data_IF_777738577698
#
_entry.id   IF_777738577698
#
_cell.length_a   1.000
_cell.length_b   1.000
_cell.length_c   1.000
_cell.angle_alpha   90.00
_cell.angle_beta   90.00
_cell.angle_gamma   90.00
#
_symmetry.space_group_name_H-M   'P 1'
#
loop_
_entity.id
_entity.type
_entity.pdbx_description
1 polymer ?
#
# COMPACT_ATOMS: atom_id res chain seq x y z
N UNK A 1 36.69 -28.32 -46.99
CA UNK A 1 36.91 -26.39 -47.25
C UNK A 1 36.78 -26.25 -45.50
N UNK A 2 38.57 -25.92 -45.22
CA UNK A 2 39.93 -25.81 -45.76
C UNK A 2 39.44 -24.42 -46.73
N UNK A 3 40.60 -23.25 -46.59
CA UNK A 3 41.26 -23.17 -45.75
C UNK A 3 41.62 -21.20 -45.91
N UNK A 4 42.26 -20.77 -44.75
CA UNK A 4 42.30 -19.75 -44.96
C UNK A 4 43.79 -19.40 -44.10
N UNK A 5 45.03 -18.62 -44.43
CA UNK A 5 46.34 -19.08 -44.19
C UNK A 5 46.62 -18.49 -42.77
N UNK A 6 47.86 -19.00 -42.56
CA UNK A 6 48.72 -18.41 -41.01
C UNK A 6 49.56 -17.47 -41.15
N UNK A 7 49.48 -16.58 -40.14
CA UNK A 7 50.97 -15.92 -39.87
C UNK A 7 52.52 -16.73 -39.58
N UNK A 8 53.42 -15.73 -40.20
CA UNK A 8 54.96 -15.99 -39.64
C UNK A 8 55.04 -14.92 -39.07
N UNK A 9 56.20 -14.74 -37.77
CA UNK A 9 57.26 -15.07 -37.30
C UNK A 9 57.22 -15.21 -36.04
N UNK A 10 58.38 -16.35 -35.88
CA UNK A 10 58.70 -16.49 -34.19
C UNK A 10 59.75 -15.30 -33.69
N UNK A 11 59.70 -15.55 -32.53
CA UNK A 11 59.89 -16.37 -31.17
C UNK A 11 61.63 -15.90 -30.41
N UNK A 12 61.74 -16.07 -29.10
CA UNK A 12 61.62 -16.65 -27.67
C UNK A 12 61.44 -16.29 -26.57
N UNK A 13 61.35 -16.05 -25.45
CA UNK A 13 60.29 -17.31 -24.91
C UNK A 13 61.49 -17.52 -23.45
N UNK A 14 60.39 -18.31 -22.56
CA UNK A 14 60.28 -19.14 -21.42
C UNK A 14 59.36 -18.48 -20.40
N UNK A 15 58.20 -19.46 -20.22
CA UNK A 15 57.94 -20.55 -20.09
C UNK A 15 58.02 -20.92 -18.43
N UNK A 16 56.92 -21.24 -18.21
CA UNK A 16 56.30 -21.47 -16.65
C UNK A 16 54.74 -22.74 -16.99
N UNK A 17 55.08 -23.56 -16.69
CA UNK A 17 53.52 -24.41 -17.40
C UNK A 17 53.11 -25.46 -16.04
N UNK A 18 51.68 -25.75 -15.60
CA UNK A 18 51.07 -26.62 -14.73
C UNK A 18 50.96 -27.71 -15.36
N UNK A 19 51.05 -28.71 -14.57
CA UNK A 19 50.16 -30.24 -14.94
C UNK A 19 49.27 -30.76 -14.24
N UNK A 20 48.48 -31.74 -14.48
CA UNK A 20 47.32 -32.10 -14.03
C UNK A 20 46.90 -33.10 -12.79
N UNK A 21 48.16 -33.30 -11.95
CA UNK A 21 47.61 -34.54 -11.41
C UNK A 21 48.17 -34.20 -9.38
N UNK A 22 48.03 -32.72 -9.59
CA UNK A 22 47.88 -32.22 -8.16
C UNK A 22 48.40 -32.39 -7.16
N UNK A 23 49.76 -32.61 -7.02
CA UNK A 23 50.40 -32.94 -5.90
C UNK A 23 51.86 -32.16 -5.84
N UNK A 24 52.57 -31.01 -4.84
CA UNK A 24 53.34 -30.72 -4.57
C UNK A 24 54.16 -30.76 -3.56
N UNK A 25 55.45 -31.58 -3.68
CA UNK A 25 56.52 -31.43 -2.38
C UNK A 25 57.30 -30.52 -2.74
N UNK A 26 57.79 -29.82 -1.42
CA UNK A 26 58.35 -28.75 -0.92
C UNK A 26 58.52 -28.65 0.70
N UNK A 27 59.86 -29.11 1.47
CA UNK A 27 60.73 -28.97 2.48
C UNK A 27 61.96 -30.13 2.54
N UNK A 28 62.84 -29.76 3.66
CA UNK A 28 63.06 -28.14 4.18
C UNK A 28 65.26 -28.38 3.69
N UNK A 29 65.90 -27.36 4.97
CA UNK A 29 65.53 -26.25 5.31
C UNK A 29 67.25 -25.62 5.58
N UNK A 30 66.81 -24.80 7.15
CA UNK A 30 68.23 -24.41 7.54
C UNK A 30 68.67 -23.08 6.50
N UNK A 31 69.08 -21.95 7.39
CA UNK A 31 69.48 -21.66 8.83
C UNK A 31 70.03 -19.93 8.63
N UNK A 32 69.56 -19.23 9.38
CA UNK A 32 69.72 -17.51 10.00
C UNK A 32 71.23 -17.79 10.23
N UNK A 33 71.89 -16.36 10.45
CA UNK A 33 71.60 -15.18 11.23
C UNK A 33 71.96 -14.00 10.48
N UNK A 34 71.45 -12.93 10.74
CA UNK A 34 72.13 -11.41 10.77
C UNK A 34 72.81 -10.58 11.76
N UNK A 35 72.71 -9.49 11.00
CA UNK A 35 72.65 -8.17 11.68
C UNK A 35 73.94 -7.41 11.67
N UNK A 36 73.76 -5.98 11.69
CA UNK A 36 74.31 -4.57 12.20
C UNK A 36 75.13 -3.72 10.89
N UNK A 37 75.32 -2.65 10.60
CA UNK A 37 74.64 -1.12 11.58
C UNK A 37 75.14 -0.05 10.47
N UNK A 38 74.59 1.12 10.30
CA UNK A 38 75.30 2.35 9.53
C UNK A 38 75.75 3.30 11.02
N UNK A 39 76.45 4.44 10.59
CA UNK A 39 76.52 4.92 9.34
C UNK A 39 77.92 6.37 8.86
N UNK A 40 78.50 6.89 7.75
CA UNK A 40 78.77 8.11 7.46
C UNK A 40 80.45 8.48 8.03
N UNK A 41 80.56 9.34 7.35
CA UNK A 41 82.35 9.96 7.79
C UNK A 41 83.38 9.56 8.23
N UNK A 42 84.72 10.14 7.74
CA UNK A 42 84.66 11.38 7.69
C UNK A 42 86.06 12.00 6.76
N UNK A 43 86.27 12.77 6.71
CA UNK A 43 87.27 13.47 6.30
C UNK A 43 89.03 12.77 5.98
N UNK A 44 89.95 12.98 4.87
CA UNK A 44 91.04 13.76 5.05
C UNK A 44 91.88 13.40 3.88
N UNK A 45 92.33 14.17 2.57
CA UNK A 45 93.33 15.06 2.99
C UNK A 45 94.73 14.81 1.75
N UNK A 46 95.36 16.22 1.08
CA UNK A 46 96.68 16.26 0.47
C UNK A 46 96.14 15.31 -1.08
N UNK A 47 95.75 16.50 -1.65
CA UNK A 47 96.76 17.68 -2.07
C UNK A 47 98.37 17.89 -1.93
N UNK A 48 98.77 17.89 -3.20
CA UNK A 48 100.10 18.34 -2.92
C UNK A 48 101.00 17.84 -4.05
N UNK A 49 100.93 18.58 -5.16
CA UNK A 49 102.47 18.58 -6.10
C UNK A 49 102.24 19.18 -7.52
N UNK A 50 101.68 20.39 -7.72
CA UNK A 50 101.79 20.61 -9.00
C UNK A 50 101.65 22.36 -8.30
N UNK A 51 102.96 23.03 -8.45
CA UNK A 51 103.60 24.22 -8.58
C UNK A 51 105.03 24.36 -8.44
N UNK A 52 104.59 25.21 -9.72
CA UNK A 52 106.02 25.77 -10.72
C UNK A 52 107.77 25.79 -10.07
N UNK A 53 108.50 25.26 -11.46
CA UNK A 53 109.29 25.73 -11.52
C UNK A 53 109.22 26.60 -12.43
N UNK A 54 108.83 27.80 -12.73
CA UNK A 54 109.21 28.82 -14.06
C UNK A 54 110.71 29.50 -14.00
N UNK A 55 110.94 29.68 -15.21
CA UNK A 55 112.05 30.25 -15.55
C UNK A 55 113.72 29.68 -14.54
N UNK A 56 114.74 29.33 -15.67
CA UNK A 56 115.95 30.10 -16.37
C UNK A 56 116.17 29.63 -17.99
N UNK A 57 115.83 29.21 -18.49
CA UNK A 57 116.47 28.90 -20.00
C UNK A 57 117.33 29.93 -20.38
N UNK A 58 118.78 30.40 -20.16
CA UNK A 58 119.45 31.25 -20.51
C UNK A 58 119.95 30.49 -21.83
N UNK A 59 119.25 30.77 -22.92
CA UNK A 59 119.63 30.79 -24.42
C UNK A 59 120.94 32.06 -25.03
N UNK A 60 121.96 31.27 -24.57
CA UNK A 60 123.19 32.17 -25.50
C UNK A 60 122.99 31.61 -26.62
N UNK A 61 122.55 33.05 -27.53
CA UNK A 61 122.12 33.06 -28.96
C UNK A 61 123.19 32.87 -29.66
N UNK A 62 123.46 31.94 -30.50
CA UNK A 62 124.40 31.79 -31.83
C UNK A 62 123.61 32.42 -32.97
N UNK A 63 124.14 33.24 -33.39
CA UNK A 63 122.76 33.77 -35.00
C UNK A 63 123.10 32.67 -35.87
N UNK A 64 123.92 31.48 -36.01
CA UNK A 64 123.85 30.70 -37.08
C UNK A 64 123.10 29.59 -37.92
N UNK A 65 122.65 29.42 -37.07
CA UNK A 65 121.63 27.67 -37.08
C UNK A 65 120.24 27.96 -37.02
N UNK A 66 119.67 27.78 -39.44
CA UNK A 66 118.84 27.86 -39.57
C UNK A 66 117.94 26.90 -38.98
N UNK A 67 118.15 25.59 -38.98
CA UNK A 67 117.13 24.54 -38.04
C UNK A 67 116.13 24.86 -36.89
N UNK A 68 116.24 25.49 -35.74
CA UNK A 68 116.07 25.98 -34.85
C UNK A 68 114.96 27.37 -35.27
N UNK A 69 114.73 27.89 -36.01
CA UNK A 69 113.57 28.80 -36.44
C UNK A 69 112.50 27.62 -36.83
N UNK A 70 113.00 27.01 -38.21
CA UNK A 70 112.05 26.35 -38.64
C UNK A 70 111.21 25.51 -37.62
N UNK A 71 111.87 24.81 -36.38
CA UNK A 71 111.35 24.00 -35.49
C UNK A 71 110.31 24.95 -34.85
N UNK A 72 110.54 26.52 -34.38
CA UNK A 72 109.90 27.49 -33.40
C UNK A 72 108.11 27.36 -34.17
N UNK A 73 108.71 27.77 -35.50
CA UNK A 73 107.43 27.68 -36.44
C UNK A 73 106.60 26.74 -36.47
N UNK A 74 106.76 25.75 -36.57
CA UNK A 74 106.54 24.56 -36.70
C UNK A 74 105.98 23.98 -34.84
N UNK A 75 106.38 24.28 -34.04
CA UNK A 75 106.10 23.63 -32.74
C UNK A 75 104.55 25.07 -32.52
N UNK A 76 105.04 26.34 -33.00
CA UNK A 76 103.90 27.72 -33.19
C UNK A 76 102.56 27.04 -33.93
N UNK A 77 102.50 26.25 -34.85
CA UNK A 77 101.65 26.31 -35.75
C UNK A 77 100.54 25.00 -35.21
N UNK A 78 101.22 23.95 -34.44
CA UNK A 78 101.17 22.93 -34.17
C UNK A 78 100.42 23.37 -32.85
N UNK A 79 100.84 24.41 -32.01
CA UNK A 79 100.27 24.49 -31.07
C UNK A 79 98.98 25.35 -30.70
N UNK A 80 98.95 26.28 -32.11
CA UNK A 80 98.01 26.68 -32.34
C UNK A 80 96.22 26.03 -32.93
N UNK A 81 96.56 25.02 -33.76
CA UNK A 81 95.86 24.05 -34.34
C UNK A 81 95.57 22.99 -33.66
N UNK A 82 96.06 23.04 -32.18
CA UNK A 82 95.60 22.00 -30.94
C UNK A 82 94.90 22.69 -30.64
N UNK A 83 95.23 24.08 -29.87
CA UNK A 83 94.41 25.05 -29.09
C UNK A 83 93.12 25.34 -29.72
N UNK A 84 93.09 25.38 -31.13
CA UNK A 84 91.53 25.72 -31.45
C UNK A 84 90.37 24.19 -31.53
N UNK A 85 91.34 23.35 -31.92
CA UNK A 85 91.03 22.06 -31.83
C UNK A 85 89.87 21.69 -30.93
N UNK A 86 90.92 21.57 -29.54
CA UNK A 86 90.48 21.42 -28.15
C UNK A 86 89.22 22.32 -27.72
N UNK A 87 89.39 23.57 -28.09
CA UNK A 87 88.60 24.65 -27.38
C UNK A 87 87.41 24.72 -27.93
N UNK A 88 87.16 24.11 -29.99
CA UNK A 88 85.76 23.73 -30.78
C UNK A 88 85.19 21.90 -30.29
N UNK A 89 86.38 21.26 -29.35
CA UNK A 89 85.68 20.35 -29.06
C UNK A 89 85.60 20.67 -27.12
N UNK A 90 85.58 21.60 -26.48
CA UNK A 90 85.20 21.91 -25.39
C UNK A 90 83.90 21.95 -25.74
N UNK A 91 83.73 23.13 -26.23
CA UNK A 91 82.15 23.98 -27.09
C UNK A 91 81.19 23.67 -27.29
N UNK A 92 81.84 21.99 -28.26
CA UNK A 92 80.83 20.74 -28.35
C UNK A 92 80.47 20.06 -27.49
N UNK A 93 81.14 19.48 -26.53
CA UNK A 93 81.01 19.15 -25.21
C UNK A 93 80.22 20.06 -23.84
N UNK A 94 80.28 21.26 -24.43
CA UNK A 94 79.59 22.34 -23.42
C UNK A 94 78.27 22.10 -24.09
N UNK A 95 77.78 22.10 -25.27
CA UNK A 95 76.67 22.27 -25.55
C UNK A 95 76.00 20.88 -25.69
N UNK A 96 76.51 19.51 -25.78
CA UNK A 96 76.01 17.94 -25.82
C UNK A 96 75.90 18.03 -23.98
N UNK A 97 76.43 18.62 -23.30
CA UNK A 97 75.91 18.61 -21.51
C UNK A 97 74.87 19.39 -21.28
N UNK A 98 74.78 20.84 -22.22
CA UNK A 98 73.22 21.44 -22.00
C UNK A 98 72.27 20.65 -22.83
N UNK A 99 72.41 20.27 -23.56
CA UNK A 99 71.45 19.32 -24.36
C UNK A 99 70.87 17.93 -23.25
N UNK A 100 71.94 17.58 -23.14
CA UNK A 100 71.57 16.03 -22.18
C UNK A 100 70.92 16.49 -20.62
N UNK A 101 71.84 17.79 -20.19
CA UNK A 101 70.58 18.04 -19.18
C UNK A 101 69.37 18.66 -19.07
N UNK A 102 69.47 19.11 -20.27
CA UNK A 102 67.74 19.36 -20.59
C UNK A 102 66.98 18.17 -20.68
N UNK A 103 67.48 17.22 -21.77
CA UNK A 103 66.58 16.25 -21.55
C UNK A 103 66.71 15.46 -20.23
N UNK A 104 67.37 15.08 -19.25
CA UNK A 104 67.54 14.48 -17.98
C UNK A 104 66.43 15.34 -17.42
N UNK A 105 65.80 17.00 -17.72
CA UNK A 105 65.15 17.50 -16.84
C UNK A 105 63.43 17.53 -17.02
N UNK A 106 63.28 17.11 -18.57
CA UNK A 106 62.05 16.72 -19.54
C UNK A 106 61.93 15.33 -19.16
N UNK A 107 63.08 14.21 -18.80
CA UNK A 107 63.00 13.25 -18.59
C UNK A 107 62.36 12.90 -16.81
N UNK A 108 62.85 13.77 -16.14
CA UNK A 108 62.32 13.88 -14.41
C UNK A 108 61.19 14.13 -15.02
N UNK A 109 60.46 15.55 -15.67
CA UNK A 109 59.03 15.89 -15.10
C UNK A 109 58.51 15.14 -15.80
N UNK A 110 58.23 14.07 -16.74
CA UNK A 110 57.93 12.94 -17.19
C UNK A 110 58.01 12.06 -16.30
N UNK A 111 58.42 11.73 -15.53
CA UNK A 111 58.56 10.66 -14.09
C UNK A 111 57.83 10.98 -13.29
N UNK A 112 57.79 12.22 -12.98
CA UNK A 112 56.77 13.06 -12.22
C UNK A 112 55.71 12.96 -12.40
N UNK A 113 54.98 13.16 -13.50
CA UNK A 113 54.16 13.21 -14.43
C UNK A 113 53.13 11.63 -14.10
N UNK A 114 54.32 10.58 -14.56
CA UNK A 114 53.56 9.72 -14.06
C UNK A 114 53.69 9.12 -12.89
N UNK A 115 54.47 9.28 -12.08
CA UNK A 115 54.18 9.14 -10.73
C UNK A 115 52.59 9.99 -10.53
N UNK A 116 52.00 11.16 -10.51
CA UNK A 116 50.60 11.54 -10.54
C UNK A 116 50.28 11.00 -10.89
N UNK A 117 50.39 10.33 -12.67
CA UNK A 117 49.05 9.72 -13.21
C UNK A 117 48.81 8.01 -12.26
N UNK A 118 50.37 7.46 -12.04
CA UNK A 118 49.93 6.52 -11.14
C UNK A 118 48.92 6.10 -9.80
N UNK A 119 49.19 8.14 -8.92
CA UNK A 119 47.86 7.96 -8.02
C UNK A 119 46.85 8.45 -7.96
N UNK A 120 46.64 8.92 -9.12
CA UNK A 120 44.92 9.03 -9.30
C UNK A 120 44.85 7.67 -9.84
N UNK A 121 45.59 6.71 -10.71
CA UNK A 121 45.02 5.60 -10.93
C UNK A 121 44.55 4.57 -9.83
N UNK A 122 45.16 4.57 -8.74
CA UNK A 122 45.13 4.16 -7.78
C UNK A 122 43.92 4.90 -7.19
N UNK A 123 43.89 5.99 -6.40
CA UNK A 123 42.10 6.28 -6.42
C UNK A 123 41.03 6.48 -7.16
N UNK A 124 41.17 6.41 -8.14
CA UNK A 124 40.44 5.46 -9.10
C UNK A 124 40.00 4.05 -8.96
N UNK A 125 40.99 3.29 -8.75
CA UNK A 125 40.82 1.98 -8.33
C UNK A 125 39.73 1.74 -6.76
N UNK A 126 40.51 2.28 -6.28
CA UNK A 126 39.47 2.08 -4.60
C UNK A 126 38.19 2.92 -5.07
N UNK A 127 38.04 3.64 -5.74
CA UNK A 127 36.55 4.22 -5.59
C UNK A 127 35.43 3.56 -6.66
N UNK A 128 36.18 3.20 -8.04
CA UNK A 128 35.51 1.99 -8.38
C UNK A 128 35.04 0.72 -7.31
N UNK A 129 36.01 0.22 -6.75
CA UNK A 129 35.81 -1.15 -6.09
C UNK A 129 35.56 -0.91 -4.59
N UNK A 130 35.05 0.87 -4.46
CA UNK A 130 34.21 0.89 -2.89
C UNK A 130 32.48 1.14 -3.62
N UNK A 131 32.39 1.78 -5.23
CA UNK A 131 31.69 1.18 -5.89
C UNK A 131 30.94 -0.20 -6.45
N UNK A 132 31.48 -0.61 -7.03
CA UNK A 132 31.07 -2.46 -7.45
C UNK A 132 30.38 -2.84 -5.80
N UNK A 133 31.16 -2.52 -4.47
CA UNK A 133 30.65 -3.00 -3.24
C UNK A 133 29.41 -2.68 -3.27
N UNK A 134 29.41 -0.97 -3.17
CA UNK A 134 27.91 -0.70 -3.39
C UNK A 134 26.79 -1.09 -4.02
N UNK A 135 27.23 -1.17 -5.16
CA UNK A 135 26.07 -1.91 -6.16
C UNK A 135 25.90 -3.27 -5.98
N UNK A 136 26.58 -4.51 -5.51
CA UNK A 136 26.45 -5.65 -5.33
C UNK A 136 25.36 -5.99 -4.23
N UNK A 137 25.83 -5.14 -3.24
CA UNK A 137 25.03 -4.88 -1.63
C UNK A 137 23.80 -4.87 -2.15
N UNK A 138 23.56 -3.58 -3.05
CA UNK A 138 22.37 -3.19 -3.49
C UNK A 138 21.47 -4.15 -4.27
N UNK A 139 22.07 -4.97 -5.06
CA UNK A 139 21.57 -6.08 -6.04
C UNK A 139 20.82 -7.10 -5.00
N UNK A 140 21.85 -7.13 -4.31
CA UNK A 140 21.41 -8.48 -3.07
C UNK A 140 20.54 -8.06 -1.84
N UNK A 141 20.18 -6.65 -1.71
CA UNK A 141 19.31 -6.05 -0.96
C UNK A 141 17.71 -6.29 -1.93
N UNK A 142 17.98 -6.01 -2.92
CA UNK A 142 16.78 -5.81 -4.40
C UNK A 142 16.46 -7.36 -4.24
N UNK A 143 17.29 -8.32 -4.31
CA UNK A 143 16.95 -9.80 -4.78
C UNK A 143 16.00 -10.26 -3.18
N UNK A 144 16.78 -9.89 -2.03
CA UNK A 144 16.08 -10.50 -0.94
C UNK A 144 14.84 -9.59 -1.09
N UNK A 145 14.46 -8.46 -1.36
CA UNK A 145 13.20 -7.72 -0.90
C UNK A 145 12.68 -8.57 -2.07
N UNK A 146 12.93 -8.64 -3.30
CA UNK A 146 11.94 -9.34 -4.68
C UNK A 146 11.22 -10.95 -3.81
N UNK A 147 11.94 -11.42 -3.52
CA UNK A 147 11.75 -12.61 -2.40
C UNK A 147 10.87 -13.08 -1.38
N UNK A 148 10.88 -12.00 -0.79
CA UNK A 148 9.73 -11.37 0.73
C UNK A 148 8.77 -10.84 0.12
N UNK A 149 8.71 -9.82 -0.72
CA UNK A 149 7.10 -9.62 -2.08
C UNK A 149 6.55 -10.67 -2.30
N UNK A 150 7.22 -11.43 -3.06
CA UNK A 150 6.63 -12.62 -3.75
C UNK A 150 5.95 -13.49 -2.08
N UNK A 151 6.71 -13.69 -1.27
CA UNK A 151 6.17 -14.24 -0.66
C UNK A 151 4.91 -13.52 0.66
N UNK A 152 4.87 -12.63 0.47
CA UNK A 152 3.70 -11.69 0.27
C UNK A 152 2.63 -11.44 -0.04
N UNK A 153 2.83 -11.40 -1.47
CA UNK A 153 1.58 -11.92 -2.41
C UNK A 153 1.00 -13.60 -2.30
N UNK A 154 1.47 -14.03 -2.24
CA UNK A 154 0.78 -15.57 -1.67
C UNK A 154 0.31 -15.54 -0.19
N UNK A 155 1.16 -14.54 0.18
CA UNK A 155 0.22 -14.61 1.71
C UNK A 155 -0.78 -14.16 1.81
N UNK A 156 -1.13 -12.48 1.12
CA UNK A 156 -2.33 -12.00 0.63
C UNK A 156 -3.39 -12.55 0.02
N UNK A 157 -2.91 -13.44 -0.95
CA UNK A 157 -4.10 -14.44 -2.00
C UNK A 157 -4.95 -15.24 -0.75
N UNK A 158 -4.01 -15.93 0.39
CA UNK A 158 -4.57 -16.59 1.29
C UNK A 158 -5.27 -15.96 2.49
N UNK A 159 -4.68 -14.28 2.89
CA UNK A 159 -5.31 -13.62 3.91
C UNK A 159 -7.04 -13.47 3.32
N UNK A 160 -6.85 -12.52 1.52
CA UNK A 160 -8.43 -12.33 1.45
C UNK A 160 -9.54 -13.97 1.19
N UNK A 161 -8.54 -15.31 1.50
CA UNK A 161 -9.83 -15.64 1.22
C UNK A 161 -10.25 -16.46 3.37
N UNK A 162 -9.71 -15.84 3.84
CA UNK A 162 -10.44 -15.80 5.30
C UNK A 162 -11.54 -14.86 5.45
N UNK A 163 -12.36 -15.72 6.39
CA UNK A 163 -13.75 -14.78 6.40
C UNK A 163 -14.01 -14.59 8.10
N UNK A 164 -12.94 -14.82 9.08
CA UNK A 164 -13.30 -14.54 10.22
C UNK A 164 -11.85 -13.77 10.52
N UNK A 165 -12.13 -13.04 11.47
CA UNK A 165 -10.79 -11.95 12.30
C UNK A 165 -9.76 -13.05 13.10
N UNK A 166 -10.71 -13.49 13.67
CA UNK A 166 -9.29 -15.16 14.75
C UNK A 166 -8.44 -15.35 14.09
N UNK A 167 -8.65 -15.69 12.61
CA UNK A 167 -8.23 -16.67 11.80
C UNK A 167 -7.08 -15.86 10.92
N UNK A 168 -7.42 -14.71 11.08
CA UNK A 168 -6.52 -13.04 10.04
C UNK A 168 -5.78 -13.01 11.47
N UNK A 169 -5.97 -12.92 12.19
CA UNK A 169 -4.87 -12.62 13.46
C UNK A 169 -4.02 -14.01 13.43
N UNK A 170 -4.76 -14.95 13.74
CA UNK A 170 -3.67 -16.13 13.72
C UNK A 170 -2.58 -15.85 12.28
N UNK A 171 -3.29 -15.78 11.05
CA UNK A 171 -2.57 -15.44 9.70
C UNK A 171 -1.00 -14.49 9.99
N UNK A 172 -1.69 -13.35 10.76
CA UNK A 172 -0.73 -12.24 10.42
C UNK A 172 0.17 -12.95 12.05
N UNK A 173 0.21 -13.88 12.73
CA UNK A 173 1.15 -13.88 13.73
C UNK A 173 2.17 -14.66 13.02
N UNK A 174 1.29 -15.34 12.18
CA UNK A 174 2.33 -16.88 11.49
C UNK A 174 2.81 -16.11 10.75
N UNK A 175 2.62 -15.52 10.07
CA UNK A 175 3.59 -14.64 8.72
C UNK A 175 4.67 -13.63 8.97
N UNK A 176 4.56 -13.09 10.32
CA UNK A 176 5.86 -12.47 11.06
C UNK A 176 6.66 -13.27 11.93
N UNK A 177 5.47 -14.67 11.81
CA UNK A 177 7.17 -15.17 12.61
C UNK A 177 7.98 -15.93 11.85
N UNK A 178 7.02 -16.86 10.71
CA UNK A 178 8.04 -17.67 10.47
C UNK A 178 8.09 -17.44 8.54
N UNK A 179 7.51 -16.73 8.21
CA UNK A 179 7.92 -16.08 6.52
C UNK A 179 9.16 -14.55 6.87
N UNK A 180 8.79 -13.87 7.32
CA UNK A 180 9.63 -12.76 8.26
C UNK A 180 10.81 -13.04 9.27
N UNK A 181 10.83 -13.98 10.16
CA UNK A 181 11.53 -14.65 10.44
C UNK A 181 11.36 -13.96 12.44
N UNK A 182 10.81 -13.22 12.82
CA UNK A 182 10.44 -11.93 14.12
C UNK A 182 10.54 -13.48 14.96
N UNK A 183 11.11 -13.09 16.11
CA UNK A 183 11.27 -14.28 16.83
C UNK A 183 10.25 -14.05 18.01
N UNK A 184 9.76 -12.90 18.51
CA UNK A 184 8.58 -12.75 18.93
C UNK A 184 7.49 -11.64 18.47
N UNK A 185 5.98 -12.12 18.40
CA UNK A 185 4.90 -11.74 17.95
C UNK A 185 3.72 -11.44 18.98
N UNK A 186 2.95 -10.68 18.42
CA UNK A 186 1.85 -10.04 19.67
C UNK A 186 1.12 -9.66 19.02
N UNK A 187 -0.15 -9.79 19.27
CA UNK A 187 -1.12 -9.52 18.22
C UNK A 187 -2.11 -8.93 19.57
N UNK A 188 -2.52 -7.53 19.90
CA UNK A 188 -3.28 -7.18 21.02
C UNK A 188 -4.73 -6.06 19.82
N UNK A 189 -5.86 -6.78 20.66
CA UNK A 189 -6.99 -6.04 20.03
C UNK A 189 -7.68 -5.34 21.35
N UNK A 190 -8.35 -4.38 20.90
CA UNK A 190 -8.76 -2.96 21.59
C UNK A 190 -10.58 -3.83 22.16
N UNK A 191 -10.64 -3.74 23.51
CA UNK A 191 -11.58 -4.45 24.03
C UNK A 191 -12.61 -2.70 24.48
N UNK A 192 -14.01 -2.70 24.46
CA UNK A 192 -14.81 -1.87 25.01
C UNK A 192 -14.44 -1.68 27.01
N UNK A 193 -13.74 -2.05 27.62
CA UNK A 193 -13.16 -2.07 28.44
C UNK A 193 -12.42 -0.87 28.62
N UNK A 194 -11.56 -0.36 27.33
CA UNK A 194 -10.38 0.55 27.46
C UNK A 194 -9.05 0.04 27.35
N UNK A 195 -8.50 -1.43 27.12
CA UNK A 195 -7.67 -2.19 27.44
C UNK A 195 -7.47 -3.13 25.72
N UNK A 196 -6.15 -2.96 25.35
CA UNK A 196 -5.70 -3.56 24.65
C UNK A 196 -5.27 -5.33 24.78
N UNK A 197 -5.69 -6.67 24.87
CA UNK A 197 -5.41 -7.92 25.51
C UNK A 197 -4.93 -8.59 24.25
N UNK A 198 -3.87 -9.37 24.24
CA UNK A 198 -3.11 -10.13 23.56
C UNK A 198 -4.16 -11.51 23.20
N UNK A 199 -4.36 -11.45 21.93
CA UNK A 199 -5.28 -12.62 20.63
C UNK A 199 -4.35 -13.73 20.18
N UNK A 200 -3.69 -13.52 19.75
CA UNK A 200 -2.39 -14.10 19.01
C UNK A 200 -0.96 -13.71 19.66
N UNK A 201 -0.46 -15.40 19.82
CA UNK A 201 1.78 -14.63 20.47
C UNK A 201 2.50 -15.97 19.82
N UNK A 202 3.47 -15.43 19.31
CA UNK A 202 4.90 -16.38 18.59
C UNK A 202 6.03 -15.76 19.88
N UNK A 203 6.68 -16.75 19.32
CA UNK A 203 8.00 -17.01 20.50
C UNK A 203 8.49 -16.84 21.84
N UNK A 204 6.62 -15.89 22.02
CA UNK A 204 7.00 -15.75 23.99
C UNK A 204 7.60 -16.47 24.65
N UNK A 205 7.70 -15.97 26.29
CA UNK A 205 8.84 -16.76 26.90
C UNK A 205 7.73 -17.11 28.47
N UNK A 206 6.67 -18.05 27.69
CA UNK A 206 5.67 -18.83 28.59
C UNK A 206 4.80 -17.77 29.72
N UNK A 207 5.01 -16.68 28.77
CA UNK A 207 3.61 -16.09 30.17
C UNK A 207 2.55 -16.24 28.95
N UNK A 208 1.45 -16.33 29.78
CA UNK A 208 0.14 -16.61 29.38
C UNK A 208 -0.42 -15.99 28.67
N UNK A 209 -1.08 -15.73 27.42
CA UNK A 209 -1.71 -14.73 26.66
C UNK A 209 -2.41 -13.79 27.42
N UNK A 210 -3.40 -14.34 28.40
CA UNK A 210 -4.57 -13.69 29.39
C UNK A 210 -3.60 -12.00 30.03
N UNK A 211 -2.74 -12.61 30.43
CA UNK A 211 -1.82 -11.54 31.04
C UNK A 211 -1.19 -10.40 30.27
N UNK A 212 -0.65 -10.94 28.94
CA UNK A 212 -0.38 -9.80 27.71
C UNK A 212 -1.41 -9.12 27.60
N UNK A 213 -1.63 -8.00 27.92
CA UNK A 213 -2.46 -6.21 27.86
C UNK A 213 -1.49 -5.25 28.28
N UNK A 214 -2.20 -4.24 27.79
CA UNK A 214 -2.01 -2.98 27.94
C UNK A 214 -2.96 -1.91 27.56
N UNK A 215 -3.48 -0.81 28.49
CA UNK A 215 -4.86 -0.03 28.39
C UNK A 215 -4.39 0.88 27.03
N UNK A 216 -5.68 1.46 26.62
CA UNK A 216 -5.39 2.10 25.54
C UNK A 216 -5.89 3.53 26.12
N UNK A 217 -4.11 3.71 27.21
CA UNK A 217 -3.78 5.33 27.93
C UNK A 217 -2.07 5.32 27.46
N UNK A 218 -1.94 6.32 27.34
CA UNK A 218 -0.10 7.12 27.24
C UNK A 218 0.88 6.25 27.85
N UNK A 219 0.33 5.85 29.14
CA UNK A 219 1.53 4.58 29.92
C UNK A 219 1.61 3.49 29.19
N UNK A 220 0.78 2.85 28.49
CA UNK A 220 1.35 2.14 27.26
C UNK A 220 2.31 2.52 26.06
N UNK A 221 2.50 3.42 26.66
CA UNK A 221 3.79 4.14 25.46
C UNK A 221 3.96 3.72 23.94
N UNK A 222 4.84 2.89 23.51
CA UNK A 222 4.85 2.78 21.99
C UNK A 222 3.60 1.88 21.43
N UNK A 223 3.11 1.17 22.92
CA UNK A 223 1.78 0.46 22.31
C UNK A 223 0.10 1.31 21.88
N UNK A 224 0.26 2.30 23.14
CA UNK A 224 -0.29 3.26 22.95
C UNK A 224 -0.87 4.23 21.48
N UNK A 225 0.49 4.73 21.48
CA UNK A 225 0.76 5.76 20.35
C UNK A 225 0.74 5.17 18.90
N UNK A 226 0.94 4.00 19.17
CA UNK A 226 1.12 3.20 17.01
C UNK A 226 -0.63 3.03 17.16
N UNK A 227 -1.05 2.60 18.01
CA UNK A 227 -3.01 2.59 17.97
C UNK A 227 -3.26 3.69 17.82
N UNK A 228 -3.24 5.16 18.85
CA UNK A 228 -3.74 6.21 18.69
C UNK A 228 -3.55 7.22 17.88
N UNK A 229 -2.16 7.03 17.02
CA UNK A 229 -1.64 7.83 15.75
C UNK A 229 -2.32 6.93 14.73
N UNK A 230 -2.51 5.62 14.52
CA UNK A 230 -2.77 4.67 13.66
C UNK A 230 -1.67 4.72 12.69
N UNK A 231 -0.49 4.16 13.37
CA UNK A 231 1.18 4.08 12.61
C UNK A 231 1.77 3.35 13.15
N UNK A 232 2.67 2.85 12.00
CA UNK A 232 4.04 2.19 12.54
C UNK A 232 4.45 2.64 13.13
N UNK A 233 5.12 2.49 14.50
CA UNK A 233 6.48 3.20 15.32
C UNK A 233 7.54 2.28 15.58
N UNK A 234 8.58 2.48 14.99
CA UNK A 234 9.72 1.51 15.44
C UNK A 234 10.67 2.31 16.74
N UNK A 235 11.27 1.23 17.39
CA UNK A 235 11.34 1.67 19.02
C UNK A 235 12.72 0.61 18.06
N UNK A 236 13.69 1.70 19.06
CA UNK A 236 15.17 1.34 18.85
C UNK A 236 16.02 2.01 20.09
N UNK A 237 16.24 1.30 20.87
CA UNK A 237 16.92 1.59 22.22
C UNK A 237 18.28 2.19 22.07
N UNK A 238 18.71 1.47 21.47
CA UNK A 238 20.39 1.20 21.05
C UNK A 238 20.50 0.30 21.64
N UNK A 239 22.47 -0.01 22.16
CA UNK A 239 22.84 -1.07 22.71
C UNK A 239 23.33 -0.26 24.55
N UNK A 240 23.60 -1.37 25.18
CA UNK A 240 24.13 -0.83 26.42
C UNK A 240 25.10 0.15 26.12
N UNK A 241 26.00 -0.08 25.18
CA UNK A 241 27.26 0.56 25.15
C UNK A 241 27.23 1.92 23.60
N UNK A 242 26.30 1.86 23.64
CA UNK A 242 25.69 3.00 22.33
C UNK A 242 24.00 3.14 22.26
N UNK A 243 23.55 3.80 23.70
CA UNK A 243 22.10 4.33 23.56
C UNK A 243 21.60 5.43 22.43
N UNK A 244 20.56 5.02 21.97
CA UNK A 244 20.05 5.92 20.96
C UNK A 244 19.12 6.71 22.08
N UNK A 245 18.47 7.93 21.81
CA UNK A 245 17.12 8.55 22.03
C UNK A 245 16.43 8.56 21.87
N UNK A 246 15.26 8.40 22.36
CA UNK A 246 13.73 8.00 22.11
C UNK A 246 12.64 8.83 23.05
N UNK A 247 11.82 9.53 22.19
CA UNK A 247 11.15 10.25 23.09
C UNK A 247 10.26 9.83 24.09
N UNK A 248 10.16 10.34 25.49
CA UNK A 248 9.89 9.89 26.69
C UNK A 248 8.42 9.07 26.32
N UNK A 249 7.56 9.47 25.70
CA UNK A 249 6.22 9.19 25.04
C UNK A 249 5.61 7.91 24.66
N UNK A 250 6.98 7.04 24.13
CA UNK A 250 7.13 5.95 24.09
C UNK A 250 7.46 4.83 25.05
N UNK A 251 7.92 5.01 26.39
CA UNK A 251 8.09 3.88 27.52
C UNK A 251 6.83 3.78 28.05
N UNK A 252 6.96 2.40 28.00
CA UNK A 252 6.02 1.98 28.73
C UNK A 252 6.08 1.99 30.77
N UNK A 253 4.96 2.55 30.99
CA UNK A 253 5.46 2.47 32.65
C UNK A 253 4.88 1.27 33.37
N UNK A 254 5.03 1.12 34.42
CA UNK A 254 4.29 0.15 35.35
C UNK A 254 3.10 0.24 35.57
N UNK A 255 2.42 -0.91 35.59
CA UNK A 255 3.08 -1.91 35.19
C UNK A 255 3.47 -2.95 34.46
N UNK A 256 2.95 -2.17 33.42
CA UNK A 256 3.13 -3.31 32.13
C UNK A 256 4.09 -3.44 31.13
N UNK A 257 5.71 -2.14 31.69
CA UNK A 257 6.44 -2.26 31.65
C UNK A 257 7.23 -3.74 32.60
N UNK A 258 6.63 -4.32 33.24
CA UNK A 258 7.20 -5.45 33.86
C UNK A 258 6.51 -6.84 32.52
N UNK A 259 5.74 -6.49 31.93
CA UNK A 259 5.22 -8.06 31.31
C UNK A 259 6.11 -8.17 30.05
N UNK A 260 6.98 -9.26 30.01
CA UNK A 260 8.27 -10.14 29.36
C UNK A 260 8.18 -9.78 27.95
N UNK A 261 6.78 -10.15 27.78
CA UNK A 261 6.44 -9.64 26.23
C UNK A 261 6.84 -8.49 25.57
N UNK A 262 6.36 -7.52 26.32
CA UNK A 262 6.68 -6.35 25.47
C UNK A 262 8.35 -5.63 26.42
N UNK A 263 9.17 -6.76 26.76
CA UNK A 263 10.29 -5.82 26.98
C UNK A 263 11.48 -6.13 25.98
N UNK A 264 11.45 -4.86 24.85
CA UNK A 264 12.62 -5.40 23.80
C UNK A 264 13.01 -4.07 23.72
N UNK A 265 14.49 -4.36 23.09
CA UNK A 265 15.73 -3.06 22.98
C UNK A 265 15.33 -2.23 21.56
N UNK A 266 15.10 -3.73 20.94
CA UNK A 266 14.18 -2.81 19.33
C UNK A 266 12.77 -3.55 18.90
N UNK A 267 12.04 -2.94 18.32
CA UNK A 267 10.69 -3.75 18.27
C UNK A 267 10.06 -2.38 17.04
N UNK A 268 9.38 -3.38 16.14
CA UNK A 268 7.94 -2.68 15.54
C UNK A 268 6.77 -2.51 16.03
N UNK A 269 6.00 -1.94 16.27
CA UNK A 269 4.53 -1.63 16.38
C UNK A 269 3.69 -1.24 15.45
N UNK A 270 2.79 -2.02 14.87
CA UNK A 270 2.19 -1.55 13.52
C UNK A 270 0.35 -1.30 14.28
N UNK A 271 -0.27 -0.62 13.39
CA UNK A 271 -1.90 -0.71 13.90
C UNK A 271 -2.43 -1.48 13.01
N UNK A 272 -3.63 -2.58 13.39
CA UNK A 272 -4.70 -2.82 12.74
C UNK A 272 -5.94 -1.80 12.82
N UNK A 273 -6.10 -1.48 11.25
CA UNK A 273 -7.61 -0.70 11.04
C UNK A 273 -8.45 -1.48 10.75
N UNK A 274 -9.80 -1.91 11.42
CA UNK A 274 -11.07 -1.70 11.30
C UNK A 274 -11.72 -0.60 10.15
N UNK A 275 -12.74 -0.70 10.05
CA UNK A 275 -13.22 0.58 8.51
C UNK A 275 -13.17 1.95 9.35
N UNK A 276 -13.46 2.56 10.41
CA UNK A 276 -13.23 3.97 10.81
C UNK A 276 -12.47 4.02 11.87
N UNK A 277 -11.65 3.09 12.78
CA UNK A 277 -10.92 3.31 13.85
C UNK A 277 -9.61 1.90 13.80
N UNK A 278 -8.78 2.06 14.63
CA UNK A 278 -7.85 1.19 14.65
C UNK A 278 -8.56 0.09 15.55
N UNK A 279 -8.44 -1.12 15.68
CA UNK A 279 -8.74 -2.20 16.55
C UNK A 279 -8.13 -2.74 17.29
N UNK A 280 -6.66 -2.33 16.77
CA UNK A 280 -5.71 -3.20 18.34
C UNK A 280 -4.12 -2.97 17.02
N UNK A 281 -3.43 -3.56 17.49
CA UNK A 281 -1.91 -3.73 17.41
C UNK A 281 -1.18 -4.50 16.79
N UNK A 282 -0.14 -4.86 16.31
CA UNK A 282 0.72 -6.04 16.54
C UNK A 282 1.98 -5.52 16.57
N UNK A 283 3.16 -6.16 17.40
CA UNK A 283 4.14 -5.59 18.53
C UNK A 283 5.37 -7.18 18.00
N UNK A 284 6.24 -7.32 17.34
CA UNK A 284 7.18 -7.61 16.37
C UNK A 284 8.69 -7.26 17.12
N UNK A 285 9.44 -7.95 17.21
CA UNK A 285 10.95 -8.30 17.40
C UNK A 285 11.80 -9.47 17.16
N UNK A 286 13.14 -9.16 16.98
CA UNK A 286 14.17 -10.01 16.90
C UNK A 286 14.95 -10.43 18.36
N UNK A 287 13.78 -10.83 19.32
CA UNK A 287 14.97 -10.66 20.65
C UNK A 287 15.92 -11.59 20.53
N UNK A 288 15.24 -13.29 20.11
CA UNK A 288 16.12 -14.31 20.28
C UNK A 288 17.58 -14.32 19.43
N UNK A 289 17.02 -13.98 18.49
CA UNK A 289 18.33 -13.65 17.30
C UNK A 289 19.53 -12.55 17.54
N UNK A 290 18.92 -11.90 18.79
CA UNK A 290 19.64 -10.17 19.12
C UNK A 290 20.05 -9.54 17.98
N UNK A 291 18.87 -9.60 16.70
CA UNK A 291 19.45 -8.69 15.33
C UNK A 291 18.39 -7.37 15.70
N UNK A 292 18.89 -5.70 15.04
CA UNK A 292 17.90 -4.93 15.02
C UNK A 292 16.84 -5.15 14.21
N UNK A 293 16.12 -4.65 14.32
CA UNK A 293 15.26 -4.33 12.47
C UNK A 293 15.93 -3.13 12.08
N UNK A 294 15.75 -3.76 10.25
CA UNK A 294 16.24 -3.11 9.39
C UNK A 294 15.12 -2.34 8.88
N UNK A 295 15.10 -1.35 7.73
CA UNK A 295 14.81 -0.33 7.03
C UNK A 295 13.40 -1.70 6.38
N UNK A 296 14.14 -2.50 5.70
CA UNK A 296 13.60 -3.60 5.04
C UNK A 296 12.49 -4.71 5.83
N UNK A 297 12.79 -4.31 7.09
CA UNK A 297 12.09 -4.95 7.74
C UNK A 297 10.37 -4.25 7.87
N UNK A 298 10.81 -2.63 8.27
CA UNK A 298 9.64 -1.96 8.08
C UNK A 298 8.75 -2.07 6.89
N UNK A 299 9.70 -1.85 5.73
CA UNK A 299 8.33 -1.89 4.49
C UNK A 299 8.16 -3.05 4.61
N UNK A 300 8.33 -4.20 4.88
CA UNK A 300 7.33 -5.55 4.58
C UNK A 300 6.07 -5.51 5.84
N UNK A 301 6.72 -4.79 6.52
CA UNK A 301 5.86 -4.66 7.82
C UNK A 301 4.27 -3.33 7.72
N UNK A 302 4.95 -2.28 6.73
CA UNK A 302 3.76 -1.68 6.68
C UNK A 302 2.62 -2.45 5.55
N UNK A 303 3.56 -3.23 4.60
CA UNK A 303 2.60 -4.01 4.09
C UNK A 303 1.52 -5.02 4.00
N UNK A 304 2.34 -5.78 5.04
CA UNK A 304 1.42 -6.68 6.11
C UNK A 304 0.54 -5.98 6.48
N UNK A 305 0.60 -4.75 7.25
CA UNK A 305 -0.14 -4.25 8.02
C UNK A 305 -1.29 -3.59 6.87
N UNK A 306 -1.24 -3.10 6.11
CA UNK A 306 -2.45 -2.64 5.00
C UNK A 306 -3.34 -4.04 4.33
N UNK A 307 -2.27 -5.39 4.19
CA UNK A 307 -3.31 -6.04 3.62
C UNK A 307 -4.38 -6.63 4.34
N UNK A 308 -3.64 -6.77 6.41
CA UNK A 308 -4.10 -7.18 7.19
C UNK A 308 -5.35 -6.41 7.47
N UNK A 309 -5.55 -5.43 7.40
CA UNK A 309 -6.31 -4.14 8.01
C UNK A 309 -7.30 -4.35 6.61
N UNK A 310 -7.06 -4.23 5.16
CA UNK A 310 -8.18 -4.44 4.52
C UNK A 310 -8.87 -5.51 4.57
N UNK A 311 -7.91 -7.01 4.89
CA UNK A 311 -9.03 -8.10 5.19
C UNK A 311 -9.45 -8.17 6.51
N UNK A 312 -9.45 -7.46 7.06
CA UNK A 312 -10.14 -7.11 8.99
C UNK A 312 -11.52 -6.14 8.07
N UNK A 313 -11.05 -5.06 7.23
CA UNK A 313 -12.44 -4.19 6.81
C UNK A 313 -13.35 -5.22 6.38
N UNK A 314 -13.16 -6.14 5.32
CA UNK A 314 -13.79 -7.12 4.57
C UNK A 314 -14.52 -7.75 5.33
N UNK A 315 -13.66 -8.24 6.38
CA UNK A 315 -14.78 -9.10 7.13
C UNK A 315 -16.01 -8.72 8.10
N UNK A 316 -15.51 -7.40 8.63
CA UNK A 316 -16.65 -6.63 9.14
C UNK A 316 -17.33 -6.13 8.28
N UNK A 317 -17.23 -5.72 6.87
CA UNK A 317 -18.13 -5.89 6.04
C UNK A 317 -19.10 -6.57 5.63
N UNK A 318 -18.56 -8.33 5.60
CA UNK A 318 -19.32 -8.93 5.25
C UNK A 318 -20.09 -9.44 6.29
N UNK A 319 -19.47 -8.92 7.83
CA UNK A 319 -20.61 -9.71 8.80
C UNK A 319 -21.68 -8.52 9.19
N UNK A 320 -21.57 -7.42 8.76
CA UNK A 320 -22.52 -6.43 8.64
C UNK A 320 -23.61 -6.95 7.39
N UNK A 321 -22.91 -6.88 6.73
CA UNK A 321 -23.98 -7.53 5.40
C UNK A 321 -25.08 -8.65 6.06
N UNK A 322 -24.32 -9.64 6.71
CA UNK A 322 -25.46 -10.62 7.14
C UNK A 322 -26.78 -9.91 8.03
N UNK A 323 -26.23 -9.20 8.70
CA UNK A 323 -27.21 -8.65 9.58
C UNK A 323 -28.31 -7.87 8.91
N UNK A 324 -27.82 -7.08 8.03
CA UNK A 324 -29.41 -6.16 7.21
C UNK A 324 -30.12 -7.10 6.53
N UNK A 325 -29.12 -7.96 6.35
CA UNK A 325 -29.73 -9.46 5.51
C UNK A 325 -31.04 -10.00 6.26
N UNK A 326 -30.48 -10.10 7.21
CA UNK A 326 -31.46 -10.64 8.01
C UNK A 326 -32.65 -10.08 8.61
N UNK A 327 -32.45 -8.68 9.28
CA UNK A 327 -33.51 -7.62 8.99
C UNK A 327 -34.11 -7.33 7.78
N UNK A 328 -33.66 -7.31 6.24
CA UNK A 328 -33.93 -7.55 5.19
C UNK A 328 -35.46 -8.90 4.80
N UNK A 329 -34.90 -9.79 5.33
CA UNK A 329 -35.46 -11.40 5.66
C UNK A 329 -36.93 -11.21 6.29
N UNK A 330 -37.07 -10.50 7.44
CA UNK A 330 -37.77 -10.18 8.72
C UNK A 330 -38.97 -8.52 7.77
N UNK A 331 -38.22 -7.58 7.43
CA UNK A 331 -39.31 -6.63 6.72
C UNK A 331 -39.78 -7.33 5.66
N UNK A 332 -39.48 -8.27 5.05
CA UNK A 332 -39.86 -8.95 3.24
C UNK A 332 -40.75 -9.72 4.12
N UNK A 333 -40.89 -10.13 4.92
CA UNK A 333 -42.00 -11.46 5.71
C UNK A 333 -43.34 -10.67 6.20
N UNK A 334 -42.75 -9.70 6.93
CA UNK A 334 -44.13 -8.60 7.73
C UNK A 334 -44.63 -7.75 6.56
N UNK A 335 -43.96 -7.43 5.54
CA UNK A 335 -45.08 -7.20 3.98
C UNK A 335 -45.92 -7.79 3.43
N UNK A 336 -45.09 -9.27 3.32
CA UNK A 336 -46.13 -10.21 2.79
C UNK A 336 -47.14 -10.15 3.64
N UNK A 337 -47.40 -10.57 5.11
CA UNK A 337 -48.29 -10.41 5.66
C UNK A 337 -49.55 -9.26 5.64
N UNK A 338 -48.85 -8.23 5.85
CA UNK A 338 -49.72 -6.87 5.53
C UNK A 338 -50.21 -7.00 3.97
N UNK A 339 -49.37 -7.45 2.89
CA UNK A 339 -50.15 -7.38 1.84
C UNK A 339 -51.32 -8.54 1.42
N UNK A 340 -51.38 -9.98 2.13
CA UNK A 340 -51.97 -10.54 1.47
C UNK A 340 -53.36 -10.70 2.79
N UNK A 341 -53.19 -9.95 3.85
CA UNK A 341 -53.92 -8.96 4.63
C UNK A 341 -55.00 -8.20 4.48
N UNK A 342 -54.40 -7.24 3.56
CA UNK A 342 -54.56 -6.02 2.49
C UNK A 342 -55.59 -6.56 1.71
N UNK A 343 -55.22 -7.68 0.82
CA UNK A 343 -55.94 -8.48 -0.27
C UNK A 343 -57.30 -8.82 0.08
N UNK A 344 -57.34 -9.86 1.72
CA UNK A 344 -58.72 -10.46 2.01
C UNK A 344 -59.48 -9.51 2.46
N UNK A 345 -58.88 -8.38 2.83
CA UNK A 345 -60.19 -7.02 3.59
C UNK A 345 -60.34 -6.66 2.41
N UNK A 346 -59.74 -6.15 1.14
CA UNK A 346 -60.48 -5.80 -0.39
C UNK A 346 -61.13 -6.87 -0.52
N UNK A 347 -60.81 -8.04 -0.79
CA UNK A 347 -61.79 -9.45 -1.22
C UNK A 347 -63.44 -9.52 -0.66
N UNK A 348 -63.16 -8.95 0.62
CA UNK A 348 -64.39 -8.82 1.82
C UNK A 348 -65.32 -7.54 1.76
N UNK A 349 -64.85 -6.83 1.19
CA UNK A 349 -65.38 -5.79 0.99
C UNK A 349 -66.14 -5.22 -0.49
N UNK A 350 -65.26 -5.93 -1.23
CA UNK A 350 -66.27 -6.67 -2.40
C UNK A 350 -67.48 -7.37 -2.69
N UNK A 351 -67.57 -8.17 -1.77
CA UNK A 351 -68.80 -9.42 -1.52
C UNK A 351 -69.72 -8.49 -0.76
N UNK A 352 -69.15 -7.42 -0.24
CA UNK A 352 -70.28 -6.33 1.07
C UNK A 352 -71.04 -5.45 -0.08
N UNK A 353 -70.26 -4.85 -1.23
CA UNK A 353 -70.13 -3.89 -1.69
C UNK A 353 -71.44 -4.75 -3.17
N UNK A 354 -71.27 -5.87 -3.42
CA UNK A 354 -72.17 -6.69 -4.12
C UNK A 354 -73.40 -6.80 -3.58
N UNK A 355 -73.86 -7.11 -2.46
CA UNK A 355 -74.91 -7.11 -1.12
C UNK A 355 -75.21 -6.16 -1.47
N UNK A 356 -74.68 -4.79 -1.13
CA UNK A 356 -75.24 -3.37 -1.19
C UNK A 356 -75.48 -3.43 -2.38
N UNK A 357 -75.63 -3.54 -3.54
CA UNK A 357 -76.08 -3.18 -4.79
C UNK A 357 -77.16 -3.45 -5.36
N UNK A 358 -77.45 -5.26 -4.73
CA UNK A 358 -78.19 -6.31 -4.61
C UNK A 358 -79.99 -5.65 -3.71
N UNK A 359 -79.33 -4.84 -2.66
CA UNK A 359 -80.03 -4.34 -1.98
C UNK A 359 -80.35 -2.90 -2.07
N UNK A 360 -79.95 -2.06 -2.89
CA UNK A 360 -80.20 -1.05 -3.78
C UNK A 360 -81.38 -1.44 -5.11
N UNK A 361 -80.72 -1.74 -6.05
CA UNK A 361 -81.77 -3.09 -6.88
C UNK A 361 -83.31 -3.20 -6.14
N UNK A 362 -83.35 -4.02 -5.42
CA UNK A 362 -84.72 -4.44 -4.96
C UNK A 362 -85.08 -2.97 -4.14
N UNK A 363 -84.75 -1.81 -3.63
CA UNK A 363 -85.29 -0.67 -3.01
C UNK A 363 -85.40 0.06 -4.02
N UNK A 364 -85.26 0.18 -5.18
CA UNK A 364 -85.08 0.96 -6.39
C UNK A 364 -86.37 0.36 -6.99
N UNK A 365 -86.76 -1.03 -7.13
CA UNK A 365 -88.00 -1.71 -7.41
C UNK A 365 -89.06 -1.21 -6.80
N UNK A 366 -89.14 -1.33 -5.54
CA UNK A 366 -90.00 -1.52 -4.57
C UNK A 366 -90.49 0.28 -4.82
N UNK A 367 -89.44 1.06 -4.75
CA UNK A 367 -89.84 2.40 -4.67
C UNK A 367 -90.52 3.20 -6.30
N UNK A 368 -90.35 2.21 -7.13
CA UNK A 368 -90.72 2.62 -8.63
C UNK A 368 -92.30 1.52 -8.62
N UNK A 369 -92.66 0.68 -7.71
CA UNK A 369 -93.91 0.17 -7.50
C UNK A 369 -94.96 1.05 -6.60
N UNK A 370 -94.16 1.79 -5.64
CA UNK A 370 -95.09 2.76 -4.98
C UNK A 370 -95.16 4.34 -5.90
N UNK A 371 -94.73 3.89 -7.00
CA UNK A 371 -94.74 5.12 -7.76
C UNK A 371 -95.45 4.96 -8.32
N UNK A 372 -95.64 4.19 -8.86
CA UNK A 372 -96.72 3.54 -10.18
C UNK A 372 -98.12 3.59 -9.33
N UNK A 373 -98.31 2.87 -7.73
CA UNK A 373 -99.39 2.98 -7.12
C UNK A 373 -99.47 4.43 -6.83
N UNK A 374 -98.90 5.55 -6.50
CA UNK A 374 -99.01 6.94 -6.43
C UNK A 374 -99.82 7.64 -7.94
N UNK A 375 -99.70 7.29 -9.21
CA UNK A 375 -99.81 8.02 -10.08
C UNK A 375 -100.96 6.85 -10.55
N UNK A 376 -101.53 5.88 -10.50
CA UNK A 376 -102.95 5.27 -10.44
C UNK A 376 -103.70 6.31 -9.08
N UNK A 377 -103.20 6.33 -7.76
CA UNK A 377 -104.36 6.55 -6.84
C UNK A 377 -104.43 8.39 -7.28
N UNK A 378 -103.44 9.55 -7.97
CA UNK A 378 -103.47 10.62 -8.45
C UNK A 378 -104.81 10.82 -10.12
N UNK A 379 -105.03 9.75 -10.93
CA UNK A 379 -105.78 9.02 -11.87
C UNK A 379 -107.19 9.00 -11.34
N UNK A 380 -107.05 8.22 -10.32
CA UNK A 380 -108.11 7.77 -9.12
C UNK A 380 -108.76 9.00 -8.72
N UNK A 381 -108.18 10.04 -8.01
CA UNK A 381 -109.01 11.15 -7.09
C UNK A 381 -108.70 11.84 -8.71
N UNK A 382 -108.44 12.21 -9.44
CA UNK A 382 -109.00 12.91 -10.71
C UNK A 382 -110.35 12.71 -10.77
N UNK A 383 -110.66 11.74 -11.39
CA UNK A 383 -111.68 10.96 -11.78
C UNK A 383 -113.15 11.64 -10.87
N UNK A 384 -112.50 11.25 -9.66
CA UNK A 384 -113.41 10.97 -8.53
C UNK A 384 -113.98 12.73 -8.68
N UNK A 385 -113.12 13.19 -8.69
CA UNK A 385 -113.14 15.42 -8.30
C UNK A 385 -113.90 15.45 -9.52
N UNK A 386 -113.67 15.15 -10.90
CA UNK A 386 -114.30 15.16 -11.94
C UNK A 386 -116.50 14.62 -11.56
N UNK A 387 -116.64 13.87 -11.29
CA UNK A 387 -117.86 13.50 -10.77
C UNK A 387 -118.66 14.05 -9.51
N UNK A 388 -117.76 14.49 -8.51
CA UNK A 388 -118.07 15.03 -8.30
C UNK A 388 -118.14 16.47 -8.31
N UNK A 389 -117.50 16.93 -9.13
CA UNK A 389 -118.24 18.20 -9.61
C UNK A 389 -119.09 18.04 -10.53
N UNK A 390 -119.23 17.05 -11.22
CA UNK A 390 -120.82 16.61 -12.23
C UNK A 390 -121.92 16.69 -11.16
N UNK A 391 -121.95 16.28 -9.80
CA UNK A 391 -123.03 15.43 -9.10
C UNK A 391 -123.20 17.27 -8.42
N UNK A 392 -122.75 18.41 -8.40
CA UNK A 392 -123.22 19.99 -8.07
C UNK A 392 -122.94 19.74 -6.46
N UNK A 393 -124.10 19.96 -6.00
CA UNK A 393 -124.63 20.45 -4.21
C UNK A 393 -124.20 18.89 -3.88
N UNK A 394 -124.42 17.81 -4.74
CA UNK A 394 -124.53 16.42 -3.98
C UNK A 394 -122.98 15.87 -3.54
N UNK A 395 -122.61 16.37 -4.97
CA UNK A 395 -120.52 15.81 -4.83
C UNK A 395 -119.91 16.36 -4.41
N UNK A 396 -120.37 18.03 -3.46
CA UNK A 396 -119.35 18.69 -2.78
C UNK A 396 -118.58 18.26 -1.80
N UNK A 397 -119.24 16.91 -0.57
CA UNK A 397 -118.17 16.29 0.19
C UNK A 397 -117.02 15.43 -0.24
N UNK A 398 -117.83 14.55 -1.52
CA UNK A 398 -116.83 13.57 -2.37
C UNK A 398 -115.24 14.76 -2.84
N UNK A 399 -116.26 15.57 -3.45
CA UNK A 399 -114.79 16.10 -4.08
C UNK A 399 -113.73 16.92 -2.94
N UNK A 400 -113.90 17.20 -1.71
CA UNK A 400 -113.22 17.67 -0.83
C UNK A 400 -112.37 16.22 -0.37
N UNK A 401 -112.89 14.97 -0.55
CA UNK A 401 -112.08 13.80 -0.24
C UNK A 401 -111.00 13.57 -1.13
N UNK A 402 -111.48 13.56 -2.71
CA UNK A 402 -110.79 13.35 -3.67
C UNK A 402 -109.77 14.63 -3.97
N UNK A 403 -109.90 15.38 -3.40
CA UNK A 403 -108.59 16.78 -3.19
C UNK A 403 -107.54 16.44 -2.36
N UNK A 404 -108.13 16.32 -1.31
CA UNK A 404 -106.83 15.49 -0.38
C UNK A 404 -106.19 13.87 -1.01
N UNK A 405 -107.20 13.17 -0.86
CA UNK A 405 -106.67 12.15 -1.73
C UNK A 405 -105.57 12.51 -2.92
N UNK A 406 -106.27 13.01 -3.87
CA UNK A 406 -105.20 13.90 -4.97
C UNK A 406 -103.86 14.68 -4.51
N UNK A 407 -103.53 15.15 -3.42
CA UNK A 407 -102.66 15.80 -2.55
C UNK A 407 -101.95 14.82 -2.38
N UNK A 408 -102.17 13.72 -1.55
CA UNK A 408 -101.63 12.63 -1.34
C UNK A 408 -100.91 11.81 -1.87
N UNK A 409 -101.61 11.76 -3.00
CA UNK A 409 -100.68 11.37 -4.19
C UNK A 409 -99.74 11.97 -4.54
N UNK A 410 -100.06 13.42 -4.98
CA UNK A 410 -98.79 13.72 -5.24
C UNK A 410 -97.77 13.77 -4.47
N UNK A 411 -97.93 13.87 -3.08
CA UNK A 411 -96.53 14.06 -2.07
C UNK A 411 -96.10 12.41 -2.06
N UNK A 412 -96.44 11.54 -2.47
CA UNK A 412 -96.16 10.29 -2.43
C UNK A 412 -95.29 10.29 -3.86
N UNK A 413 -95.87 10.86 -4.61
CA UNK A 413 -95.09 11.09 -6.37
C UNK A 413 -93.79 11.33 -5.96
N UNK A 414 -93.35 12.58 -5.22
CA UNK A 414 -92.33 13.75 -5.53
C UNK A 414 -91.70 12.27 -4.43
N UNK A 415 -92.21 11.97 -2.60
CA UNK A 415 -91.46 11.25 -2.24
C UNK A 415 -90.65 9.97 -2.72
N UNK A 416 -91.48 9.20 -3.46
CA UNK A 416 -90.43 7.98 -4.49
C UNK A 416 -89.63 8.85 -5.40
N UNK A 417 -89.86 9.91 -5.63
CA UNK A 417 -88.36 10.41 -6.55
C UNK A 417 -87.71 10.31 -6.40
N UNK A 418 -87.75 11.37 -4.35
CA UNK A 418 -86.82 11.74 -3.76
C UNK A 418 -85.88 10.66 -3.37
N UNK A 419 -86.58 9.21 -2.91
CA UNK A 419 -86.43 7.91 -2.81
C UNK A 419 -85.43 7.25 -3.60
N UNK A 420 -85.97 7.64 -4.91
CA UNK A 420 -85.15 6.98 -6.42
C UNK A 420 -83.35 8.01 -6.48
N UNK A 421 -83.64 8.87 -6.00
CA UNK A 421 -82.49 9.77 -6.26
C UNK A 421 -81.40 9.42 -5.47
N UNK A 422 -81.90 9.58 -4.06
CA UNK A 422 -81.56 8.78 -2.68
C UNK A 422 -80.34 7.50 -3.42
N UNK A 423 -81.14 6.50 -3.55
CA UNK A 423 -80.23 5.33 -4.53
C UNK A 423 -80.15 5.04 -5.74
N UNK A 424 -79.80 5.84 -6.31
CA UNK A 424 -79.29 6.26 -7.23
C UNK A 424 -77.82 6.76 -7.02
N UNK A 425 -78.00 7.71 -5.65
CA UNK A 425 -76.14 8.27 -5.77
C UNK A 425 -75.95 7.18 -4.50
N UNK A 426 -76.70 6.14 -3.65
CA UNK A 426 -75.66 5.09 -3.12
C UNK A 426 -75.58 4.06 -4.37
N UNK A 427 -76.08 3.57 -5.31
CA UNK A 427 -75.86 2.68 -6.31
C UNK A 427 -74.24 3.21 -6.94
N UNK A 428 -74.10 4.84 -7.19
CA UNK A 428 -72.91 5.39 -7.68
C UNK A 428 -71.50 4.87 -6.82
N UNK A 429 -71.78 5.58 -5.71
CA UNK A 429 -70.99 5.46 -4.57
C UNK A 429 -70.67 4.18 -4.14
N UNK A 430 -71.37 2.84 -4.49
CA UNK A 430 -71.18 1.52 -4.11
C UNK A 430 -70.12 1.29 -5.39
N UNK A 431 -70.46 1.63 -6.56
CA UNK A 431 -69.78 1.30 -7.84
C UNK A 431 -68.26 2.05 -7.70
N UNK A 432 -68.41 3.34 -7.15
CA UNK A 432 -66.84 3.62 -6.75
C UNK A 432 -66.15 3.13 -6.15
N UNK A 433 -66.68 2.50 -5.04
CA UNK A 433 -65.91 1.34 -3.52
C UNK A 433 -65.61 0.04 -4.34
N UNK A 434 -65.99 -0.17 -5.44
CA UNK A 434 -66.13 -1.63 -5.89
C UNK A 434 -64.80 -1.25 -6.70
N UNK A 435 -64.58 -0.52 -7.60
CA UNK A 435 -63.38 -0.12 -8.55
C UNK A 435 -62.20 0.18 -7.37
N UNK A 436 -62.47 0.99 -6.70
CA UNK A 436 -61.06 1.31 -5.67
C UNK A 436 -60.46 -0.02 -4.77
N UNK A 437 -61.62 -0.86 -4.76
CA UNK A 437 -61.27 -1.74 -4.16
C UNK A 437 -60.59 -2.98 -4.79
N UNK A 438 -61.06 -3.13 -6.25
CA UNK A 438 -60.15 -4.20 -7.27
C UNK A 438 -58.84 -3.23 -7.54
N UNK A 439 -58.70 -1.70 -7.54
CA UNK A 439 -57.35 -1.31 -7.56
C UNK A 439 -56.36 -1.57 -6.60
N UNK A 440 -57.40 -1.69 -5.61
CA UNK A 440 -56.36 -2.27 -3.92
C UNK A 440 -55.62 -3.73 -4.14
N UNK A 441 -56.63 -4.88 -4.57
CA UNK A 441 -56.29 -5.66 -4.88
C UNK A 441 -55.43 -6.17 -5.94
N UNK A 442 -55.55 -5.36 -7.27
CA UNK A 442 -54.21 -5.35 -8.39
C UNK A 442 -53.17 -4.69 -7.16
N UNK A 443 -53.14 -3.59 -6.95
CA UNK A 443 -51.81 -3.41 -6.00
C UNK A 443 -51.50 -4.45 -4.87
N UNK A 444 -51.62 -4.87 -4.53
CA UNK A 444 -51.57 -5.98 -3.42
C UNK A 444 -51.09 -7.34 -4.01
N UNK A 445 -51.59 -7.62 -5.25
CA UNK A 445 -50.76 -8.58 -6.25
C UNK A 445 -49.04 -8.02 -6.74
N UNK A 446 -49.20 -7.15 -7.34
CA UNK A 446 -47.93 -6.41 -7.48
C UNK A 446 -46.99 -6.25 -6.84
N UNK A 447 -46.90 -5.82 -5.26
CA UNK A 447 -46.55 -5.68 -4.43
C UNK A 447 -45.82 -6.79 -4.14
N UNK A 448 -46.95 -8.01 -4.22
CA UNK A 448 -46.07 -9.25 -3.92
C UNK A 448 -45.19 -10.31 -4.17
N UNK A 449 -45.44 -9.81 -6.18
CA UNK A 449 -45.01 -10.13 -7.29
C UNK A 449 -43.57 -9.51 -7.08
N UNK A 450 -43.36 -7.87 -6.33
CA UNK A 450 -42.11 -7.34 -6.01
C UNK A 450 -41.10 -7.72 -5.10
N UNK A 451 -42.16 -8.16 -3.89
CA UNK A 451 -41.63 -8.65 -2.82
C UNK A 451 -40.74 -10.30 -3.01
N UNK A 452 -41.38 -10.84 -3.42
CA UNK A 452 -40.53 -12.10 -4.15
C UNK A 452 -39.60 -12.09 -5.19
N UNK A 453 -39.39 -11.22 -6.18
CA UNK A 453 -38.38 -10.51 -6.79
C UNK A 453 -37.29 -10.30 -5.94
N UNK A 454 -37.39 -9.20 -4.89
CA UNK A 454 -36.69 -8.93 -3.89
C UNK A 454 -36.20 -9.76 -3.02
N UNK A 455 -37.28 -11.07 -2.65
CA UNK A 455 -36.38 -12.46 -2.45
C UNK A 455 -35.65 -12.92 -2.80
N UNK A 456 -35.98 -13.22 -4.19
CA UNK A 456 -34.98 -13.92 -5.46
C UNK A 456 -33.23 -12.91 -5.34
N UNK A 457 -33.93 -11.77 -5.60
CA UNK A 457 -31.94 -11.03 -5.29
C UNK A 457 -31.46 -11.20 -4.62
N UNK A 458 -31.91 -10.83 -3.41
CA UNK A 458 -31.32 -11.34 -1.90
C UNK A 458 -30.79 -12.86 -1.72
N UNK A 459 -31.27 -13.91 -2.18
CA UNK A 459 -30.71 -14.82 -2.52
C UNK A 459 -29.76 -15.36 -3.32
N UNK A 460 -29.33 -14.39 -4.23
CA UNK A 460 -28.74 -14.30 -5.42
C UNK A 460 -27.35 -13.52 -4.97
N UNK A 461 -27.32 -13.03 -4.01
CA UNK A 461 -26.04 -12.06 -3.35
C UNK A 461 -25.15 -13.19 -2.37
N UNK A 462 -25.83 -13.87 -1.88
CA UNK A 462 -24.99 -15.23 -1.86
C UNK A 462 -24.44 -16.23 -2.56
#
# INVERSE_FOLDING_TARGET
AMDGPQALVKGYGLLGKWGPDGSITSAPGQENPASREAPLSSRDTLSGRTKNISNTVKVVADPTDKYKQIYFVRCIVSFFGNRKREQEREEALLALRKETSGLKGDLQARDDEAGDLRRKIEEMKAAIAARERSTSECERRVKNFSEHVESLHVLSKKLTSINNLEEIYRFVADACHDVFQFDRVNILIADEAGMMRCVETRGNLNEPIEKIMAPIHPDAGALYWAYAESKVIVLDLGTREAPKEVPQKYYIKKPWSEIKAFRSTSCIVGALMGRDKPIGIFAIDKKLKKLRVTEDDIGLVNLLQDIASYAIQNVQTVDELKVHQGELYDLIRVSIDYATNGREKAGRMTEVNSGLIDSSKKIAGITATIRDIADRTNLLSLNAAIEAARAGEAGRGFGVVADEVKKLAEQTHDSTKEIGDIVGRISTEISNSGATMNDIVVAQQKLIDSIENLNRKALSLV
#
